data_IF_804635161296
#
_entry.id   IF_804635161296
#
_cell.length_a   1.000
_cell.length_b   1.000
_cell.length_c   1.000
_cell.angle_alpha   90.00
_cell.angle_beta   90.00
_cell.angle_gamma   90.00
#
_symmetry.space_group_name_H-M   'P 1'
#
loop_
_entity.id
_entity.type
_entity.pdbx_description
1 polymer ?
#
# COMPACT_ATOMS: atom_id res chain seq x y z
N UNK A 1 23.67 -51.94 -29.72
CA UNK A 1 23.67 -50.16 -30.49
C UNK A 1 22.38 -49.67 -29.50
N UNK A 2 22.33 -49.00 -28.82
CA UNK A 2 21.56 -48.43 -28.05
C UNK A 2 21.62 -47.23 -28.13
N UNK A 3 20.47 -46.49 -28.88
CA UNK A 3 20.09 -44.84 -28.91
C UNK A 3 19.72 -44.44 -27.61
N UNK A 4 20.22 -43.87 -26.63
CA UNK A 4 19.56 -43.03 -25.83
C UNK A 4 18.90 -41.82 -26.11
N UNK A 5 17.42 -41.52 -25.58
CA UNK A 5 16.31 -40.47 -25.83
C UNK A 5 16.79 -39.66 -24.55
N UNK A 6 17.59 -38.79 -25.17
CA UNK A 6 17.97 -37.21 -23.93
C UNK A 6 16.36 -36.59 -23.88
N UNK A 7 15.53 -36.68 -22.95
CA UNK A 7 14.42 -35.90 -22.70
C UNK A 7 14.65 -34.69 -22.17
N UNK A 8 14.38 -33.39 -23.31
CA UNK A 8 14.16 -32.60 -23.12
C UNK A 8 13.12 -31.78 -22.30
N UNK A 9 13.90 -31.32 -21.10
CA UNK A 9 13.47 -30.71 -19.97
C UNK A 9 12.67 -29.15 -20.42
N UNK A 10 10.81 -29.20 -20.81
CA UNK A 10 10.75 -27.97 -20.86
C UNK A 10 10.66 -27.08 -19.80
N UNK A 11 11.45 -25.68 -19.50
CA UNK A 11 11.37 -24.63 -18.71
C UNK A 11 9.93 -24.25 -19.17
N UNK A 12 8.90 -24.24 -18.61
CA UNK A 12 7.60 -23.24 -19.55
C UNK A 12 8.02 -21.59 -18.77
N UNK A 13 8.49 -21.11 -19.74
CA UNK A 13 8.46 -19.75 -19.59
C UNK A 13 6.78 -19.36 -20.40
N UNK A 14 6.07 -19.25 -19.49
CA UNK A 14 4.54 -19.21 -20.09
C UNK A 14 5.26 -17.78 -20.11
N UNK A 15 5.05 -16.99 -21.24
CA UNK A 15 5.05 -16.04 -21.90
C UNK A 15 3.70 -15.22 -21.53
N UNK A 16 3.07 -14.92 -20.49
CA UNK A 16 1.71 -13.81 -20.32
C UNK A 16 1.92 -12.70 -21.88
N UNK A 17 0.92 -13.06 -22.82
CA UNK A 17 1.02 -12.24 -23.58
C UNK A 17 0.98 -11.00 -23.32
N UNK A 18 1.90 -10.04 -23.58
CA UNK A 18 2.15 -9.00 -23.45
C UNK A 18 1.85 -7.61 -23.23
N UNK A 19 1.57 -6.78 -22.41
CA UNK A 19 0.57 -5.72 -22.27
C UNK A 19 1.35 -4.64 -23.89
N UNK A 20 2.24 -5.08 -24.75
CA UNK A 20 2.80 -4.28 -25.72
C UNK A 20 3.94 -3.30 -25.26
N UNK A 21 4.50 -3.05 -24.41
CA UNK A 21 5.53 -2.41 -23.95
C UNK A 21 6.57 -3.04 -23.67
N UNK A 22 7.69 -2.58 -23.74
CA UNK A 22 9.18 -3.21 -23.18
C UNK A 22 9.36 -3.15 -21.80
N UNK A 23 10.07 -3.94 -21.28
CA UNK A 23 10.71 -3.46 -19.70
C UNK A 23 11.22 -2.39 -19.53
N UNK A 24 11.90 -1.65 -20.34
CA UNK A 24 12.18 -0.58 -20.63
C UNK A 24 11.23 0.97 -20.36
N UNK A 25 10.60 0.54 -21.33
CA UNK A 25 9.32 1.36 -21.58
C UNK A 25 8.44 1.41 -20.21
N UNK A 26 7.92 0.13 -19.83
CA UNK A 26 7.48 -0.05 -18.56
C UNK A 26 7.47 0.60 -17.22
N UNK A 27 8.99 0.48 -17.40
CA UNK A 27 9.84 1.32 -15.80
C UNK A 27 9.95 2.30 -15.92
N UNK A 28 9.61 3.14 -17.21
CA UNK A 28 9.66 4.64 -17.12
C UNK A 28 8.10 5.37 -16.38
N UNK A 29 7.26 4.47 -16.60
CA UNK A 29 6.22 4.69 -16.09
C UNK A 29 6.05 4.99 -14.94
N UNK A 30 7.19 4.51 -13.94
CA UNK A 30 6.93 4.89 -12.07
C UNK A 30 7.78 5.92 -12.05
N UNK A 31 7.93 6.82 -11.14
CA UNK A 31 8.32 7.91 -10.33
C UNK A 31 8.47 7.20 -8.70
N UNK A 32 9.83 7.30 -8.49
CA UNK A 32 10.14 6.89 -6.77
C UNK A 32 9.55 8.32 -6.19
N UNK A 33 9.03 7.85 -4.88
CA UNK A 33 8.57 9.18 -4.03
C UNK A 33 9.38 8.84 -2.55
N UNK A 34 10.60 7.92 -2.93
CA UNK A 34 11.73 7.31 -1.82
C UNK A 34 11.00 6.07 -0.82
N UNK A 35 12.10 5.87 -0.11
CA UNK A 35 12.96 6.27 0.79
C UNK A 35 13.89 5.32 0.74
N UNK A 36 14.02 4.61 -0.26
CA UNK A 36 14.80 4.08 -0.91
C UNK A 36 15.26 3.73 -2.57
N UNK A 37 16.38 3.20 -2.87
CA UNK A 37 17.01 3.26 -3.83
C UNK A 37 16.75 2.13 -5.05
N UNK A 38 15.86 1.00 -4.47
CA UNK A 38 15.56 0.02 -5.24
C UNK A 38 14.45 0.18 -6.54
N UNK A 39 13.92 0.84 -6.38
CA UNK A 39 13.02 1.26 -7.87
C UNK A 39 14.55 1.77 -8.68
N UNK A 40 15.22 2.69 -8.20
CA UNK A 40 16.18 3.07 -9.14
C UNK A 40 16.95 1.98 -9.71
N UNK A 41 17.51 1.90 -8.96
CA UNK A 41 18.45 0.33 -9.34
C UNK A 41 17.92 -0.66 -10.20
N UNK A 42 15.98 -0.93 -10.05
CA UNK A 42 15.55 -1.60 -11.01
C UNK A 42 16.12 -1.06 -12.53
N UNK A 43 15.26 0.32 -12.37
CA UNK A 43 15.77 0.94 -13.69
C UNK A 43 16.45 1.17 -14.31
N UNK A 44 18.08 1.11 -13.17
CA UNK A 44 19.45 0.73 -13.49
C UNK A 44 19.91 -0.05 -14.44
N UNK A 45 19.37 -1.64 -13.46
CA UNK A 45 19.09 -2.79 -14.18
C UNK A 45 18.74 -3.47 -15.60
N UNK A 46 17.78 -2.27 -15.96
CA UNK A 46 17.10 -2.21 -17.40
C UNK A 46 17.56 -1.79 -18.44
N UNK A 47 18.82 -1.03 -17.89
CA UNK A 47 19.48 -0.09 -19.13
C UNK A 47 18.88 1.61 -19.07
N UNK A 48 18.10 1.63 -17.87
CA UNK A 48 17.00 3.30 -18.24
C UNK A 48 17.49 4.27 -17.10
N UNK A 49 18.05 5.65 -17.15
CA UNK A 49 18.65 6.22 -16.07
C UNK A 49 17.64 7.57 -15.98
N UNK A 50 15.78 7.36 -15.65
CA UNK A 50 15.30 8.47 -15.92
C UNK A 50 15.66 9.61 -14.46
N UNK A 51 16.38 11.13 -14.83
CA UNK A 51 15.92 11.67 -13.72
C UNK A 51 14.61 11.56 -12.80
N UNK A 52 15.50 11.66 -11.72
CA UNK A 52 14.48 11.81 -10.70
C UNK A 52 14.42 12.00 -9.32
N UNK A 53 13.85 13.33 -8.38
CA UNK A 53 14.25 13.36 -7.22
C UNK A 53 14.74 12.68 -5.94
N UNK A 54 13.64 11.60 -5.53
CA UNK A 54 13.70 10.44 -4.90
C UNK A 54 14.56 9.20 -5.19
N UNK A 55 14.47 9.27 -6.88
CA UNK A 55 15.26 8.00 -7.47
C UNK A 55 16.30 7.24 -6.14
N UNK A 56 17.47 8.00 -5.65
CA UNK A 56 17.96 7.77 -5.07
C UNK A 56 18.49 8.34 -3.24
N UNK A 57 17.29 8.92 -3.11
CA UNK A 57 17.20 9.86 -1.99
C UNK A 57 16.45 9.34 -0.69
N UNK A 58 16.94 9.74 0.35
CA UNK A 58 16.35 9.10 1.86
C UNK A 58 15.44 10.30 1.97
N UNK A 59 14.14 9.96 1.66
CA UNK A 59 12.88 10.79 2.06
C UNK A 59 12.12 10.32 2.98
N UNK A 60 12.13 10.45 4.28
CA UNK A 60 11.20 9.95 5.40
C UNK A 60 9.89 10.40 5.54
N UNK A 61 9.11 9.07 4.90
CA UNK A 61 8.03 9.64 5.01
C UNK A 61 6.73 10.92 5.30
N UNK A 62 6.79 11.60 6.65
CA UNK A 62 6.59 12.46 7.25
C UNK A 62 7.02 13.72 6.92
N UNK A 63 8.48 13.59 6.33
CA UNK A 63 9.04 15.00 5.81
C UNK A 63 8.00 14.85 4.44
N UNK A 64 8.66 13.43 3.78
CA UNK A 64 7.86 13.85 2.04
C UNK A 64 6.57 14.39 2.23
N UNK A 65 5.76 14.34 3.01
CA UNK A 65 4.25 14.66 3.26
C UNK A 65 4.10 16.15 3.41
N UNK A 66 5.25 16.40 4.46
CA UNK A 66 5.08 17.73 4.49
C UNK A 66 5.73 18.65 3.33
N UNK A 67 6.52 18.59 2.69
CA UNK A 67 7.47 18.93 1.75
C UNK A 67 5.98 18.73 0.62
N UNK A 68 5.62 17.74 0.25
CA UNK A 68 4.55 17.51 -0.47
C UNK A 68 3.10 18.70 -0.31
N UNK A 69 2.79 18.69 0.67
CA UNK A 69 1.74 20.09 0.80
C UNK A 69 2.37 21.70 1.15
N UNK A 70 3.07 21.26 1.30
CA UNK A 70 4.48 22.86 0.81
C UNK A 70 4.93 23.11 -1.04
N UNK A 71 4.38 22.23 -1.97
CA UNK A 71 4.79 21.95 -2.32
C UNK A 71 5.88 22.08 -3.16
N UNK A 72 6.64 21.61 -2.32
CA UNK A 72 8.48 21.36 -1.89
C UNK A 72 8.98 23.17 -1.92
N UNK A 73 8.19 24.12 -1.35
CA UNK A 73 8.61 25.23 -1.66
C UNK A 73 10.10 25.69 -0.90
N UNK A 74 10.85 26.58 -1.21
CA UNK A 74 12.49 26.25 -0.75
C UNK A 74 13.58 25.36 -0.32
N UNK A 75 13.30 24.68 -1.23
CA UNK A 75 14.13 23.04 -1.16
C UNK A 75 15.28 23.36 -2.07
N UNK A 76 15.06 23.78 -2.98
CA UNK A 76 15.82 24.88 -4.01
C UNK A 76 17.00 26.41 -3.64
N UNK A 77 16.47 26.23 -2.51
CA UNK A 77 16.96 27.79 -1.99
C UNK A 77 18.51 27.40 -1.06
N UNK A 78 19.53 27.99 -1.69
CA UNK A 78 21.26 27.68 -1.78
C UNK A 78 21.38 27.54 -0.15
N UNK A 79 20.93 27.97 0.85
CA UNK A 79 20.65 28.27 2.14
C UNK A 79 20.45 26.63 2.56
N UNK A 80 19.41 26.19 1.76
CA UNK A 80 18.78 24.86 2.68
C UNK A 80 19.64 23.52 1.62
N UNK A 81 20.26 23.39 0.53
CA UNK A 81 21.40 22.68 -0.61
C UNK A 81 22.76 22.55 0.52
N UNK A 82 22.90 22.01 0.97
CA UNK A 82 24.59 21.42 1.94
C UNK A 82 25.05 20.52 0.92
N UNK A 83 26.55 20.49 0.67
CA UNK A 83 27.21 19.71 0.40
C UNK A 83 28.04 19.05 1.45
N UNK A 84 28.46 17.61 1.71
CA UNK A 84 28.97 17.48 3.08
C UNK A 84 29.81 16.35 2.72
N UNK A 85 31.34 15.74 2.80
CA UNK A 85 31.73 14.52 2.68
C UNK A 85 31.18 13.66 3.64
N UNK A 86 31.02 12.67 3.52
CA UNK A 86 30.60 11.53 4.35
C UNK A 86 31.03 10.48 3.54
N UNK A 87 31.82 9.50 4.13
CA UNK A 87 31.96 7.85 3.96
C UNK A 87 33.05 7.92 2.35
N UNK A 88 33.87 8.97 2.04
CA UNK A 88 34.62 9.42 1.25
C UNK A 88 33.64 9.79 -0.48
N UNK A 89 32.56 10.20 -0.32
CA UNK A 89 31.86 10.86 -1.57
C UNK A 89 31.40 12.31 -0.72
N UNK A 90 30.68 12.72 -1.37
CA UNK A 90 29.68 14.08 -1.15
C UNK A 90 28.55 13.69 -1.16
N UNK A 91 27.81 14.07 -0.02
CA UNK A 91 26.29 13.73 0.31
C UNK A 91 25.49 15.12 0.57
N UNK A 92 24.19 15.05 -0.39
CA UNK A 92 23.67 16.26 -0.86
C UNK A 92 22.54 16.51 0.01
N UNK A 93 22.56 17.45 1.32
CA UNK A 93 21.16 17.51 2.40
C UNK A 93 20.43 18.50 2.48
N UNK A 94 19.17 18.56 1.97
CA UNK A 94 18.10 19.49 1.79
C UNK A 94 17.42 19.57 3.05
N UNK A 95 18.32 20.20 3.86
CA UNK A 95 17.82 20.98 5.16
C UNK A 95 16.66 21.15 5.73
N UNK A 96 15.92 21.85 4.56
CA UNK A 96 14.13 22.18 4.48
C UNK A 96 13.24 20.90 5.19
N UNK A 97 13.52 19.85 4.46
CA UNK A 97 12.35 18.93 4.80
C UNK A 97 13.03 17.66 5.44
N UNK A 98 14.35 17.76 5.64
CA UNK A 98 15.37 16.88 6.30
C UNK A 98 15.75 15.50 4.94
N UNK A 99 16.05 15.68 3.45
CA UNK A 99 15.97 14.97 2.75
C UNK A 99 17.72 14.98 2.27
N UNK A 100 18.10 13.49 2.09
CA UNK A 100 19.48 13.32 1.74
C UNK A 100 19.79 12.44 0.14
N UNK A 101 21.12 13.03 -0.29
CA UNK A 101 21.07 11.70 -1.35
C UNK A 101 22.64 12.34 -1.75
N UNK A 102 23.22 11.29 -2.44
CA UNK A 102 24.18 10.65 -2.97
C UNK A 102 24.82 12.00 -4.10
N UNK A 103 25.87 12.44 -3.87
CA UNK A 103 26.32 13.79 -5.39
C UNK A 103 26.62 12.76 -6.66
N UNK A 104 27.07 11.80 -6.14
CA UNK A 104 28.17 10.43 -7.09
C UNK A 104 29.34 11.54 -7.43
N UNK A 105 29.77 12.08 -6.51
CA UNK A 105 31.29 12.76 -6.30
C UNK A 105 31.99 12.19 -5.19
N UNK A 106 33.58 12.14 -5.59
CA UNK A 106 34.32 11.48 -4.40
C UNK A 106 34.98 12.90 -4.00
N UNK A 107 35.03 12.70 -2.47
CA UNK A 107 36.03 14.02 -1.64
C UNK A 107 37.14 14.12 -2.43
N UNK A 108 37.49 15.24 -3.21
CA UNK A 108 38.53 15.73 -3.30
C UNK A 108 38.96 15.94 -5.06
N UNK A 109 37.52 15.20 -5.63
CA UNK A 109 37.30 15.38 -7.32
C UNK A 109 36.45 16.90 -7.48
N UNK A 110 35.90 17.22 -6.68
CA UNK A 110 34.98 18.61 -7.30
C UNK A 110 35.61 19.90 -5.93
N UNK A 111 35.47 20.91 -6.09
CA UNK A 111 35.35 21.38 -5.09
C UNK A 111 33.80 22.26 -4.46
N UNK A 112 33.67 22.09 -3.10
CA UNK A 112 32.52 21.60 -2.27
C UNK A 112 31.67 23.28 -2.73
N UNK A 113 31.84 24.54 -2.80
CA UNK A 113 31.31 25.85 -3.30
C UNK A 113 30.53 25.51 -4.82
N UNK A 114 31.81 25.10 -5.68
CA UNK A 114 31.41 24.65 -6.89
C UNK A 114 30.01 23.65 -7.03
N UNK A 115 30.33 22.78 -6.46
CA UNK A 115 29.23 21.20 -6.22
C UNK A 115 28.30 21.96 -5.95
N UNK A 116 28.00 22.86 -4.47
CA UNK A 116 26.90 23.05 -4.15
C UNK A 116 26.21 23.92 -5.16
N UNK A 117 26.55 24.92 -5.87
CA UNK A 117 25.87 25.74 -6.74
C UNK A 117 25.47 24.80 -7.91
N UNK A 118 26.19 23.94 -8.34
CA UNK A 118 25.53 22.98 -9.29
C UNK A 118 24.55 22.22 -8.52
N UNK A 119 24.31 21.78 -7.38
CA UNK A 119 23.38 20.59 -6.83
C UNK A 119 21.72 21.52 -6.07
N UNK A 120 21.77 23.02 -6.18
CA UNK A 120 21.11 24.04 -6.50
C UNK A 120 20.56 23.95 -7.13
N UNK A 121 20.76 24.10 -8.88
CA UNK A 121 20.71 24.17 -9.98
C UNK A 121 19.91 22.75 -10.24
N UNK A 122 20.48 21.60 -9.74
CA UNK A 122 19.75 19.89 -10.21
C UNK A 122 18.50 20.05 -9.52
N UNK A 123 18.43 20.16 -7.68
CA UNK A 123 17.39 20.36 -6.83
C UNK A 123 16.62 21.41 -8.19
N UNK A 124 16.54 22.15 -7.88
CA UNK A 124 15.59 23.30 -8.43
C UNK A 124 15.20 22.72 -10.09
N UNK A 125 15.38 21.92 -10.42
CA UNK A 125 15.28 21.15 -12.44
C UNK A 125 14.76 19.84 -11.61
N UNK A 126 15.14 19.14 -10.45
CA UNK A 126 14.23 17.91 -10.12
C UNK A 126 13.20 18.22 -9.56
N UNK A 127 13.04 19.22 -8.67
CA UNK A 127 11.65 19.73 -8.43
C UNK A 127 10.68 20.04 -8.68
N UNK A 128 10.63 20.55 -9.74
CA UNK A 128 10.02 21.04 -11.00
C UNK A 128 9.30 20.15 -11.52
N UNK A 129 10.59 18.92 -12.15
CA UNK A 129 10.27 17.39 -12.93
C UNK A 129 9.15 16.77 -12.23
N UNK A 130 9.82 16.53 -10.82
CA UNK A 130 8.85 15.90 -10.08
C UNK A 130 7.42 16.25 -9.78
N UNK A 131 7.43 17.92 -9.44
CA UNK A 131 5.99 18.74 -9.40
C UNK A 131 4.84 18.10 -10.91
N UNK A 132 6.12 18.29 -11.85
CA UNK A 132 5.08 17.62 -13.50
C UNK A 132 4.62 16.44 -13.26
N UNK A 133 5.56 15.46 -13.09
CA UNK A 133 4.99 14.24 -12.65
C UNK A 133 4.19 14.10 -12.00
N UNK A 134 4.14 14.47 -10.67
CA UNK A 134 2.77 14.27 -9.64
C UNK A 134 1.39 14.76 -10.15
N UNK A 135 1.28 16.09 -11.00
CA UNK A 135 0.62 16.38 -11.58
C UNK A 135 -0.16 15.92 -13.32
N UNK A 136 0.93 14.62 -13.18
CA UNK A 136 0.95 14.05 -14.95
C UNK A 136 0.12 12.90 -14.59
N UNK A 137 -1.34 12.34 -15.13
CA UNK A 137 -2.10 10.98 -14.57
C UNK A 137 -1.20 9.68 -15.41
N UNK A 138 -0.38 10.00 -16.26
CA UNK A 138 0.13 8.73 -17.00
C UNK A 138 1.42 7.92 -15.57
N UNK A 139 1.43 8.89 -14.88
CA UNK A 139 2.95 8.16 -13.74
C UNK A 139 2.10 7.71 -12.95
N UNK A 140 2.95 6.35 -12.15
CA UNK A 140 2.70 5.66 -11.25
C UNK A 140 3.47 6.35 -10.03
N UNK A 141 3.09 6.38 -9.08
CA UNK A 141 3.76 6.77 -7.77
C UNK A 141 4.41 5.96 -7.00
N UNK A 142 5.44 5.71 -6.84
CA UNK A 142 5.98 4.53 -6.13
C UNK A 142 6.62 4.78 -4.75
N UNK A 143 5.91 4.55 -3.89
CA UNK A 143 6.69 4.85 -2.28
C UNK A 143 6.79 3.08 -1.47
N UNK A 144 8.05 3.23 -1.21
CA UNK A 144 8.37 2.03 -0.29
C UNK A 144 9.53 2.77 0.47
N UNK A 145 9.34 1.92 2.21
CA UNK A 145 10.21 2.02 3.24
C UNK A 145 10.56 1.02 3.68
N UNK A 146 11.46 0.80 4.73
CA UNK A 146 11.98 -0.21 5.50
C UNK A 146 10.84 -0.10 7.14
N UNK A 147 10.89 0.61 7.47
CA UNK A 147 10.16 0.83 8.35
C UNK A 147 8.58 0.96 8.71
N UNK A 148 7.86 0.19 9.25
CA UNK A 148 6.39 0.33 9.02
C UNK A 148 5.33 1.59 8.82
N UNK A 149 4.46 1.25 7.72
CA UNK A 149 3.63 2.29 7.62
C UNK A 149 2.37 2.62 8.27
N UNK A 150 2.06 3.28 9.05
CA UNK A 150 0.67 3.34 9.16
C UNK A 150 -0.12 3.70 8.32
N UNK A 151 -1.69 3.00 9.08
CA UNK A 151 -2.70 3.47 7.69
C UNK A 151 -2.83 5.12 7.83
N UNK A 152 -2.62 5.53 9.08
CA UNK A 152 -2.33 7.03 9.10
C UNK A 152 -1.71 7.95 7.97
N UNK A 153 -0.34 7.23 8.43
CA UNK A 153 0.74 7.69 7.30
C UNK A 153 0.25 7.57 5.78
N UNK A 154 -0.41 6.37 5.59
CA UNK A 154 -0.93 6.24 4.21
C UNK A 154 -1.80 7.16 3.56
N UNK A 155 -2.61 7.43 4.61
CA UNK A 155 -3.99 8.17 3.94
C UNK A 155 -3.51 9.82 4.29
N UNK A 156 -2.47 9.91 4.89
CA UNK A 156 -1.60 11.36 4.61
C UNK A 156 -1.28 11.43 3.49
N UNK A 157 0.07 10.67 3.10
CA UNK A 157 0.70 10.57 1.73
C UNK A 157 -0.64 10.36 0.64
N UNK A 158 -1.52 9.92 0.51
CA UNK A 158 -2.75 10.24 -0.33
C UNK A 158 -3.44 11.59 -0.09
N UNK A 159 -3.78 11.83 0.44
CA UNK A 159 -4.31 13.53 0.79
C UNK A 159 -3.01 14.29 0.06
N UNK A 160 -2.21 14.42 0.32
CA UNK A 160 -1.15 15.13 -0.05
C UNK A 160 -0.49 14.77 -1.51
N UNK A 161 -0.67 13.79 -2.11
CA UNK A 161 -0.80 13.20 -3.47
C UNK A 161 -2.39 14.02 -4.38
N UNK A 162 -3.18 14.14 -3.37
CA UNK A 162 -4.17 14.29 -4.07
C UNK A 162 -4.37 16.12 -4.52
N UNK A 163 -3.45 16.28 -3.70
CA UNK A 163 -3.29 17.76 -4.02
C UNK A 163 -2.66 18.22 -5.20
N UNK A 164 -2.15 17.28 -5.83
CA UNK A 164 -1.56 17.59 -6.95
C UNK A 164 -2.39 16.95 -8.26
N UNK A 165 -3.08 16.17 -8.29
CA UNK A 165 -4.33 15.52 -8.85
C UNK A 165 -4.43 14.06 -9.35
N UNK A 166 -4.88 13.19 -10.24
CA UNK A 166 -5.14 12.02 -9.98
C UNK A 166 -4.08 10.74 -10.19
N UNK A 167 -3.15 11.32 -9.19
CA UNK A 167 -1.76 10.03 -9.17
C UNK A 167 -2.35 8.81 -8.23
N UNK A 168 -2.01 7.95 -9.35
CA UNK A 168 -1.13 6.71 -8.45
C UNK A 168 -0.22 6.28 -7.67
N UNK A 169 -0.82 5.82 -6.34
CA UNK A 169 0.25 5.31 -5.70
C UNK A 169 0.44 4.12 -5.41
N UNK A 170 1.26 3.34 -6.06
CA UNK A 170 1.60 1.96 -5.58
C UNK A 170 2.54 2.12 -4.26
N UNK A 171 2.34 1.11 -3.23
CA UNK A 171 2.83 1.00 -2.13
C UNK A 171 3.34 -0.44 -1.77
N UNK A 172 4.63 -0.36 -2.23
CA UNK A 172 5.47 -1.70 -2.01
C UNK A 172 5.94 -2.55 -0.86
N UNK A 173 5.56 -3.23 -0.61
CA UNK A 173 5.87 -4.25 0.81
C UNK A 173 6.76 -5.40 0.35
N UNK A 174 6.89 -6.10 1.50
CA UNK A 174 7.63 -7.25 1.60
C UNK A 174 6.46 -8.76 0.98
N UNK A 175 7.27 -9.75 0.67
CA UNK A 175 5.64 -10.64 0.55
C UNK A 175 5.49 -11.38 1.67
N UNK A 176 4.00 -11.79 1.66
CA UNK A 176 4.00 -12.48 3.22
C UNK A 176 2.77 -13.44 2.23
N UNK A 177 2.63 -14.66 3.42
CA UNK A 177 1.32 -15.56 3.12
C UNK A 177 -0.21 -14.76 2.47
N UNK A 178 -0.45 -15.52 1.63
CA UNK A 178 -1.61 -14.37 0.62
C UNK A 178 -1.23 -13.57 -0.06
N UNK A 179 -0.02 -12.91 -0.27
CA UNK A 179 0.52 -12.00 -0.99
C UNK A 179 1.90 -12.56 -1.49
N UNK A 180 2.06 -13.40 -2.50
CA UNK A 180 3.62 -13.63 -3.32
C UNK A 180 4.38 -12.43 -4.05
N UNK A 181 5.67 -12.69 -3.98
CA UNK A 181 6.25 -11.95 -4.58
C UNK A 181 5.70 -11.63 -6.34
N UNK A 182 5.66 -10.07 -6.89
CA UNK A 182 5.15 -10.17 -7.47
C UNK A 182 3.72 -9.50 -7.75
N UNK A 183 3.20 -9.86 -7.00
CA UNK A 183 1.43 -9.51 -6.75
C UNK A 183 1.67 -8.46 -6.59
N UNK A 184 0.11 -7.91 -7.07
CA UNK A 184 -0.68 -6.85 -6.81
C UNK A 184 -1.90 -6.55 -5.99
N UNK A 185 -2.10 -6.01 -5.06
CA UNK A 185 -4.00 -5.79 -5.05
C UNK A 185 -4.11 -4.00 -5.16
N UNK A 186 -5.50 -3.77 -5.73
CA UNK A 186 -6.15 -2.65 -5.86
C UNK A 186 -6.94 -2.82 -4.51
N UNK A 187 -6.61 -1.63 -3.75
CA UNK A 187 -7.14 -1.28 -3.04
C UNK A 187 -8.78 -0.20 -3.22
N UNK A 188 -8.19 1.11 -4.14
CA UNK A 188 -9.22 2.13 -5.15
C UNK A 188 -8.59 1.97 -6.30
N UNK A 189 -9.75 3.26 -6.46
CA UNK A 189 -8.68 3.76 -7.83
C UNK A 189 -7.20 4.02 -8.09
N UNK A 190 -6.91 4.85 -7.06
CA UNK A 190 -5.90 5.30 -6.91
C UNK A 190 -4.93 4.87 -6.14
N UNK A 191 -4.94 3.37 -5.12
CA UNK A 191 -4.06 2.91 -4.34
C UNK A 191 -3.53 1.41 -4.88
N UNK A 192 -2.36 0.99 -5.17
CA UNK A 192 -2.52 0.02 -5.54
C UNK A 192 -1.51 -0.64 -4.53
N UNK A 193 -1.32 -1.92 -4.06
CA UNK A 193 -0.67 -2.31 -3.13
C UNK A 193 0.14 -3.67 -3.81
N UNK A 194 1.61 -3.33 -3.70
CA UNK A 194 2.45 -4.51 -4.12
C UNK A 194 3.66 -5.20 -3.61
N UNK A 195 3.86 -6.18 -3.69
CA UNK A 195 4.81 -7.21 -3.30
C UNK A 195 5.37 -7.46 -4.00
N UNK A 196 7.06 -7.46 -3.12
CA UNK A 196 8.53 -8.06 -3.64
C UNK A 196 9.15 -8.94 -2.42
N UNK A 197 9.49 -9.84 -3.09
CA UNK A 197 9.82 -10.97 -2.23
C UNK A 197 10.76 -10.46 -1.07
N UNK A 198 11.31 -9.40 -1.08
CA UNK A 198 12.14 -8.96 0.34
C UNK A 198 11.63 -7.31 -0.07
N UNK A 199 12.33 -6.73 1.41
CA UNK A 199 12.51 -5.33 1.10
C UNK A 199 14.15 -4.90 1.09
N UNK A 200 14.89 -4.83 -0.11
CA UNK A 200 16.42 -4.58 0.78
C UNK A 200 16.73 -3.79 1.72
N UNK A 201 17.55 -3.79 2.48
CA UNK A 201 18.02 -3.24 3.67
C UNK A 201 19.07 -2.45 2.98
N UNK A 202 19.39 -1.13 3.55
CA UNK A 202 20.24 -0.36 2.59
C UNK A 202 21.74 -1.19 2.09
N UNK A 203 22.51 -1.62 3.07
CA UNK A 203 23.49 -2.52 2.71
C UNK A 203 23.31 -3.98 1.63
N UNK A 204 21.87 -4.33 1.72
CA UNK A 204 21.81 -5.55 1.03
C UNK A 204 20.92 -4.73 -0.54
N UNK A 205 21.21 -3.87 -0.70
CA UNK A 205 20.21 -3.26 -2.29
C UNK A 205 20.78 -3.69 -3.64
N UNK A 206 22.31 -4.34 -3.62
CA UNK A 206 23.08 -4.33 -4.65
C UNK A 206 22.07 -6.47 -5.02
N UNK A 207 22.03 -7.12 -4.11
CA UNK A 207 20.69 -8.02 -4.11
C UNK A 207 19.65 -7.85 -4.23
N UNK A 208 19.08 -7.36 -5.55
CA UNK A 208 17.94 -6.85 -5.78
C UNK A 208 16.97 -7.92 -6.15
N UNK A 209 15.77 -8.54 -6.08
CA UNK A 209 14.72 -9.59 -6.96
C UNK A 209 14.25 -8.38 -8.10
N UNK A 210 15.50 -8.34 -9.33
CA UNK A 210 14.77 -7.93 -10.46
C UNK A 210 13.30 -8.25 -11.13
N UNK A 211 13.01 -9.65 -10.75
CA UNK A 211 12.02 -10.49 -11.28
C UNK A 211 10.80 -10.35 -10.15
N UNK A 212 10.69 -10.17 -9.02
CA UNK A 212 9.73 -10.05 -8.33
C UNK A 212 9.16 -8.24 -8.22
N UNK A 213 9.94 -7.30 -8.73
CA UNK A 213 9.83 -6.53 -8.77
C UNK A 213 9.11 -5.75 -10.31
N UNK A 214 9.31 -6.77 -11.38
CA UNK A 214 9.28 -6.56 -12.80
C UNK A 214 7.82 -7.03 -13.22
N UNK A 215 7.75 -8.10 -12.36
CA UNK A 215 6.11 -8.64 -12.35
C UNK A 215 4.94 -7.80 -11.44
N UNK A 216 5.58 -7.21 -10.40
CA UNK A 216 4.68 -6.38 -9.97
C UNK A 216 4.20 -5.12 -10.55
N UNK A 217 5.68 -4.44 -11.19
CA UNK A 217 5.33 -3.31 -12.14
C UNK A 217 4.34 -3.73 -13.11
N UNK A 218 4.25 -4.43 -14.24
CA UNK A 218 3.56 -4.81 -14.91
C UNK A 218 2.10 -4.81 -14.34
N UNK A 219 1.99 -5.67 -13.57
CA UNK A 219 0.36 -5.80 -13.06
C UNK A 219 0.09 -4.68 -12.13
N UNK A 220 0.94 -3.68 -11.75
CA UNK A 220 0.17 -2.32 -11.14
C UNK A 220 -0.11 -1.50 -12.02
N UNK A 221 1.08 -1.43 -13.93
CA UNK A 221 0.81 -0.85 -14.85
C UNK A 221 -0.95 -1.29 -15.60
N UNK A 222 -0.97 -2.47 -15.82
CA UNK A 222 -2.28 -3.09 -16.27
C UNK A 222 -3.62 -2.86 -15.74
N UNK A 223 -3.69 -2.57 -14.06
CA UNK A 223 -4.62 -1.71 -13.41
C UNK A 223 -4.67 -0.27 -13.53
N UNK A 224 -3.48 -0.19 -13.47
CA UNK A 224 -3.67 1.77 -14.05
C UNK A 224 -4.12 2.15 -15.40
N UNK A 225 -3.70 1.56 -16.27
CA UNK A 225 -4.11 1.75 -17.76
C UNK A 225 -5.69 1.14 -18.13
N UNK A 226 -6.44 0.37 -16.94
CA UNK A 226 -7.34 -0.67 -17.00
C UNK A 226 -7.27 -1.64 -18.48
N UNK A 227 -5.79 -1.49 -18.59
CA UNK A 227 -6.16 -3.27 -19.51
C UNK A 227 -5.13 -4.31 -18.59
N UNK A 228 -5.23 -4.35 -17.31
CA UNK A 228 -5.51 -5.17 -16.42
C UNK A 228 -6.58 -6.06 -16.39
N UNK A 229 -6.67 -7.34 -16.43
CA UNK A 229 -7.55 -7.95 -16.34
C UNK A 229 -8.44 -7.73 -15.11
N UNK A 230 -9.94 -8.01 -14.92
CA UNK A 230 -10.40 -6.81 -13.95
C UNK A 230 -9.42 -7.93 -12.45
N UNK A 231 -9.30 -7.20 -11.40
CA UNK A 231 -9.11 -7.70 -10.00
C UNK A 231 -8.93 -8.88 -10.16
N UNK A 232 -7.77 -9.92 -10.66
CA UNK A 232 -7.53 -11.50 -10.48
C UNK A 232 -8.98 -12.15 -9.95
N UNK A 233 -9.53 -12.18 -11.35
CA UNK A 233 -11.11 -13.03 -11.05
C UNK A 233 -10.78 -14.50 -10.95
N UNK A 234 -9.59 -14.75 -10.23
CA UNK A 234 -9.85 -15.93 -9.51
C UNK A 234 -9.55 -17.05 -10.38
N UNK A 235 -8.17 -17.43 -10.09
CA UNK A 235 -7.63 -19.10 -10.53
C UNK A 235 -8.43 -19.83 -9.60
N UNK A 236 -9.63 -19.62 -9.34
CA UNK A 236 -10.47 -21.20 -8.51
C UNK A 236 -10.58 -20.57 -7.26
N UNK A 237 -9.95 -19.44 -6.40
CA UNK A 237 -10.42 -19.37 -5.21
C UNK A 237 -11.44 -18.25 -4.68
N UNK A 238 -12.68 -19.28 -4.33
CA UNK A 238 -14.33 -18.58 -3.51
C UNK A 238 -13.54 -17.09 -3.10
N UNK A 239 -13.74 -16.23 -3.32
CA UNK A 239 -13.46 -14.96 -2.46
C UNK A 239 -15.45 -14.22 -2.12
N UNK A 240 -15.81 -14.15 -1.02
CA UNK A 240 -16.46 -13.36 -0.71
C UNK A 240 -15.66 -11.88 -0.40
N UNK A 241 -16.51 -10.60 -0.74
CA UNK A 241 -16.19 -9.18 -0.92
C UNK A 241 -17.37 -8.46 -0.77
N UNK A 242 -17.49 -8.08 0.50
CA UNK A 242 -18.51 -7.22 0.77
C UNK A 242 -18.10 -5.40 0.55
N UNK A 243 -18.67 -4.58 -0.39
CA UNK A 243 -18.37 -3.02 0.54
C UNK A 243 -19.72 -2.37 0.97
N UNK A 244 -19.50 -1.64 2.14
CA UNK A 244 -20.14 -0.92 3.01
C UNK A 244 -20.60 0.53 2.73
N UNK A 245 -21.87 0.67 3.01
CA UNK A 245 -21.79 2.22 2.55
C UNK A 245 -23.32 2.12 1.38
N UNK A 246 -23.50 3.56 1.09
CA UNK A 246 -25.21 3.57 0.29
C UNK A 246 -25.14 2.54 -0.90
N UNK A 247 -23.91 2.68 -1.76
CA UNK A 247 -23.76 2.10 -3.35
C UNK A 247 -23.41 0.73 -2.62
N UNK A 248 -22.63 0.26 -1.80
CA UNK A 248 -22.31 -1.14 -1.40
C UNK A 248 -23.41 -2.54 -1.58
N UNK A 249 -22.98 -3.38 -1.28
CA UNK A 249 -23.24 -4.57 -1.23
C UNK A 249 -24.01 -5.31 0.34
N UNK A 250 -22.79 -4.65 0.89
CA UNK A 250 -23.10 -5.54 2.35
C UNK A 250 -24.85 -5.33 2.92
N UNK A 251 -25.37 -4.25 3.23
CA UNK A 251 -26.75 -4.15 3.63
C UNK A 251 -27.50 -5.21 3.36
N UNK A 252 -27.40 -6.39 2.22
CA UNK A 252 -28.40 -7.55 2.28
C UNK A 252 -28.13 -8.65 2.77
N UNK A 253 -26.81 -8.64 3.52
CA UNK A 253 -25.87 -9.58 4.28
C UNK A 253 -26.07 -8.89 5.84
N UNK A 254 -26.53 -7.23 6.18
CA UNK A 254 -26.02 -6.77 7.81
C UNK A 254 -27.66 -7.71 8.30
N UNK A 255 -27.41 -7.86 9.73
CA UNK A 255 -28.26 -8.91 10.81
C UNK A 255 -28.61 -7.87 11.60
N UNK A 256 -28.68 -7.76 12.41
CA UNK A 256 -28.71 -6.32 13.59
C UNK A 256 -27.34 -6.15 14.02
N UNK A 257 -27.31 -4.43 14.97
CA UNK A 257 -26.17 -3.99 15.28
C UNK A 257 -25.54 -3.22 14.14
N UNK A 258 -26.31 -2.68 13.58
CA UNK A 258 -25.83 -1.55 12.19
C UNK A 258 -26.63 -0.28 11.61
N UNK A 259 -26.30 0.24 11.47
CA UNK A 259 -26.77 1.70 10.84
C UNK A 259 -27.51 1.41 9.89
N UNK A 260 -27.58 2.83 9.28
CA UNK A 260 -28.24 2.85 8.11
C UNK A 260 -26.94 3.39 7.11
N UNK A 261 -26.89 2.78 5.99
CA UNK A 261 -25.21 2.83 5.20
C UNK A 261 -25.11 4.56 4.92
N UNK A 262 -24.17 5.01 5.19
CA UNK A 262 -23.66 6.27 4.59
C UNK A 262 -22.66 6.02 3.39
N UNK A 263 -22.09 7.59 3.52
CA UNK A 263 -21.29 7.58 1.92
C UNK A 263 -20.16 6.75 2.34
N UNK A 264 -19.27 5.44 1.44
CA UNK A 264 -18.38 4.69 1.64
C UNK A 264 -18.24 4.20 2.74
N UNK A 265 -19.45 3.50 3.88
CA UNK A 265 -19.28 3.02 5.54
C UNK A 265 -20.54 2.90 5.96
N UNK A 266 -20.38 1.83 7.07
CA UNK A 266 -21.70 1.57 7.59
C UNK A 266 -21.14 1.30 8.97
N UNK A 267 -21.86 2.10 9.85
CA UNK A 267 -21.45 1.69 11.52
C UNK A 267 -21.70 0.46 11.89
N UNK A 268 -21.38 -0.03 13.21
CA UNK A 268 -21.72 -0.88 14.01
C UNK A 268 -22.78 -0.25 15.10
N UNK A 269 -23.77 -0.23 15.81
CA UNK A 269 -24.03 -0.09 16.48
C UNK A 269 -24.64 -0.97 17.70
N UNK A 270 -24.63 -0.47 19.29
CA UNK A 270 -24.59 -1.56 20.49
C UNK A 270 -23.16 -2.16 20.64
N UNK A 271 -23.30 -2.68 21.26
CA UNK A 271 -22.11 -4.05 21.56
C UNK A 271 -22.03 -5.03 20.52
N UNK A 272 -23.11 -5.25 19.63
CA UNK A 272 -22.66 -6.64 19.04
C UNK A 272 -23.35 -6.22 17.60
N UNK A 273 -22.59 -6.82 15.98
CA UNK A 273 -23.27 -6.69 14.80
C UNK A 273 -23.10 -8.44 14.34
N UNK A 274 -24.29 -8.86 13.27
CA UNK A 274 -24.21 -9.75 12.70
C UNK A 274 -24.09 -9.74 10.94
N UNK A 275 -23.57 -10.47 10.74
CA UNK A 275 -23.33 -10.77 9.06
C UNK A 275 -23.77 -11.80 8.71
N UNK A 276 -24.42 -12.02 8.18
CA UNK A 276 -24.62 -13.36 7.36
C UNK A 276 -24.77 -13.64 6.30
N UNK A 277 -23.63 -14.67 5.50
CA UNK A 277 -23.12 -14.96 4.15
C UNK A 277 -23.47 -16.18 3.44
N UNK A 278 -23.13 -16.53 2.32
CA UNK A 278 -23.57 -17.70 2.28
C UNK A 278 -22.08 -18.53 2.34
N UNK A 279 -22.22 -20.03 2.83
CA UNK A 279 -20.26 -20.70 2.89
C UNK A 279 -20.19 -20.69 1.77
N UNK A 280 -18.26 -20.39 1.67
CA UNK A 280 -17.80 -20.53 0.76
C UNK A 280 -17.35 -21.53 0.33
N UNK A 281 -16.78 -21.91 -1.00
CA UNK A 281 -16.17 -23.34 -1.12
C UNK A 281 -15.22 -23.90 -0.35
N UNK A 282 -15.15 -24.97 -0.05
CA UNK A 282 -13.95 -25.57 0.70
C UNK A 282 -12.15 -25.26 0.43
N UNK A 283 -11.66 -24.72 1.11
CA UNK A 283 -10.44 -24.01 1.30
C UNK A 283 -9.45 -24.86 2.21
N UNK A 284 -8.51 -25.50 1.69
CA UNK A 284 -7.60 -26.45 2.50
C UNK A 284 -6.56 -26.32 3.35
N UNK A 285 -6.21 -24.71 3.49
CA UNK A 285 -5.60 -24.09 4.22
C UNK A 285 -6.30 -23.23 5.37
N UNK A 286 -7.77 -23.65 5.26
CA UNK A 286 -8.96 -22.32 5.84
C UNK A 286 -9.04 -20.82 4.80
N UNK A 287 -9.06 -19.64 5.71
CA UNK A 287 -9.58 -18.23 4.81
C UNK A 287 -8.64 -17.58 5.57
N UNK A 288 -9.04 -16.43 5.21
CA UNK A 288 -8.15 -15.18 5.49
C UNK A 288 -9.27 -14.19 5.49
N UNK A 289 -9.61 -13.41 6.33
CA UNK A 289 -10.83 -12.52 6.20
C UNK A 289 -10.06 -11.01 6.51
N UNK A 290 -10.32 -10.13 5.96
CA UNK A 290 -9.71 -9.34 5.91
C UNK A 290 -10.52 -8.06 6.42
N UNK A 291 -10.70 -6.70 6.86
CA UNK A 291 -11.33 -5.63 6.95
C UNK A 291 -11.09 -4.24 7.02
N UNK A 292 -11.45 -3.35 6.14
CA UNK A 292 -11.26 -1.91 6.32
C UNK A 292 -12.18 -1.34 7.53
N UNK A 293 -11.79 -1.06 8.47
CA UNK A 293 -12.40 -0.32 9.62
C UNK A 293 -11.61 0.55 9.85
N UNK A 294 -12.63 1.64 10.76
CA UNK A 294 -12.29 3.03 11.78
C UNK A 294 -12.98 2.53 12.57
N UNK A 295 -12.48 2.84 13.70
CA UNK A 295 -12.69 2.81 15.63
C UNK A 295 -13.24 4.16 15.51
N UNK A 296 -14.51 4.00 15.85
CA UNK A 296 -15.44 5.32 16.57
C UNK A 296 -13.87 5.58 17.84
N UNK A 297 -13.44 6.74 18.71
CA UNK A 297 -12.56 7.42 19.83
C UNK A 297 -13.18 9.04 19.84
N UNK A 298 -12.91 8.64 21.04
CA UNK A 298 -13.36 10.45 21.51
C UNK A 298 -12.68 10.43 22.66
N UNK A 299 -11.46 10.96 23.00
CA UNK A 299 -10.62 11.17 24.22
C UNK A 299 -11.46 12.43 25.43
N UNK A 300 -11.24 12.46 26.21
CA UNK A 300 -10.65 11.12 27.20
C UNK A 300 -11.80 9.83 27.59
N UNK A 301 -13.10 10.05 26.83
CA UNK A 301 -14.17 9.38 27.55
C UNK A 301 -13.99 7.88 26.50
N UNK A 302 -13.68 7.84 25.16
CA UNK A 302 -13.08 6.73 24.68
C UNK A 302 -11.81 6.68 23.48
N UNK A 303 -10.79 6.16 24.54
CA UNK A 303 -9.53 5.93 24.07
C UNK A 303 -9.25 4.80 22.96
N UNK A 304 -9.47 4.17 22.65
CA UNK A 304 -9.55 2.68 21.49
C UNK A 304 -10.88 2.16 21.36
N UNK A 305 -11.43 1.07 20.82
CA UNK A 305 -12.34 0.85 20.50
C UNK A 305 -11.38 -1.04 20.29
N UNK A 306 -12.28 -2.15 21.15
CA UNK A 306 -11.87 -3.61 20.64
C UNK A 306 -13.11 -4.36 20.29
N UNK A 307 -12.25 -5.01 18.91
CA UNK A 307 -13.27 -5.94 18.20
C UNK A 307 -12.88 -7.07 18.27
N UNK A 308 -13.89 -7.76 18.46
CA UNK A 308 -13.74 -9.29 18.70
C UNK A 308 -14.30 -10.00 17.85
N UNK A 309 -14.04 -10.93 17.02
CA UNK A 309 -14.72 -11.62 15.85
C UNK A 309 -14.95 -12.88 16.51
N UNK A 310 -16.08 -13.35 16.04
CA UNK A 310 -16.87 -14.80 16.47
C UNK A 310 -17.40 -15.03 15.11
N UNK A 311 -17.31 -16.44 14.44
CA UNK A 311 -17.61 -16.96 13.33
C UNK A 311 -17.92 -18.60 13.44
N UNK A 312 -19.46 -18.26 13.49
CA UNK A 312 -20.78 -19.36 13.81
C UNK A 312 -20.34 -19.92 15.27
N UNK A 313 -20.30 -19.48 15.82
CA UNK A 313 -20.37 -19.31 17.72
C UNK A 313 -18.80 -20.05 18.10
N UNK A 314 -17.78 -19.51 17.19
CA UNK A 314 -16.17 -20.27 17.02
C UNK A 314 -15.80 -18.67 17.68
N UNK A 315 -15.00 -18.22 18.55
CA UNK A 315 -14.02 -17.40 18.61
C UNK A 315 -12.86 -16.74 17.80
N UNK A 316 -13.18 -16.20 17.10
CA UNK A 316 -11.92 -16.26 15.53
C UNK A 316 -10.32 -15.19 16.04
N UNK A 317 -10.53 -14.37 16.29
CA UNK A 317 -9.53 -13.12 16.52
C UNK A 317 -10.41 -11.89 17.46
N UNK A 318 -9.20 -11.18 18.13
CA UNK A 318 -9.28 -9.95 19.05
C UNK A 318 -8.11 -8.97 18.66
N UNK A 319 -8.95 -7.74 17.89
CA UNK A 319 -8.17 -6.49 17.52
C UNK A 319 -8.34 -5.78 19.12
N UNK A 320 -7.27 -5.59 19.71
CA UNK A 320 -7.17 -4.67 21.16
C UNK A 320 -6.02 -4.20 20.91
N UNK A 321 -5.60 -2.82 21.03
CA UNK A 321 -6.44 -1.87 20.48
C UNK A 321 -7.17 -2.01 19.11
N UNK A 322 -8.53 -1.79 18.41
CA UNK A 322 -8.18 -1.22 16.91
C UNK A 322 -7.59 -0.76 16.57
N UNK A 323 -6.99 -0.88 15.65
CA UNK A 323 -6.20 0.08 14.96
C UNK A 323 -7.27 0.40 12.94
N UNK A 324 -7.33 1.14 13.19
CA UNK A 324 -7.54 2.04 11.54
C UNK A 324 -7.02 1.72 10.48
N UNK A 325 -7.93 0.99 9.35
CA UNK A 325 -7.67 0.84 8.06
C UNK A 325 -8.04 -0.62 8.07
N UNK A 326 -7.07 -1.44 7.23
CA UNK A 326 -7.39 -2.83 7.03
C UNK A 326 -6.14 -4.20 7.79
N UNK A 327 -7.46 -4.71 8.76
CA UNK A 327 -6.89 -5.56 9.93
C UNK A 327 -7.38 -6.66 9.13
N UNK A 328 -6.98 -7.85 9.51
CA UNK A 328 -7.22 -8.95 9.12
C UNK A 328 -7.06 -10.57 10.41
N UNK A 329 -7.50 -11.61 9.96
CA UNK A 329 -7.03 -12.56 10.69
C UNK A 329 -7.65 -14.08 10.13
N UNK A 330 -6.73 -14.84 10.35
CA UNK A 330 -7.01 -16.51 9.77
C UNK A 330 -8.49 -17.25 9.99
N UNK A 331 -9.19 -17.64 9.68
CA UNK A 331 -10.17 -18.25 9.40
C UNK A 331 -9.98 -19.55 9.46
N UNK A 332 -9.88 -20.81 10.66
CA UNK A 332 -9.97 -22.05 10.59
C UNK A 332 -11.12 -22.85 9.61
N UNK A 333 -10.46 -24.05 8.24
CA UNK A 333 -11.54 -24.33 7.51
C UNK A 333 -12.66 -24.89 8.14
N UNK A 334 -12.56 -25.21 9.24
CA UNK A 334 -13.60 -26.11 10.19
C UNK A 334 -14.97 -25.45 10.72
N UNK A 335 -14.46 -24.26 10.78
CA UNK A 335 -15.39 -23.21 10.99
C UNK A 335 -15.91 -22.64 10.07
N UNK A 336 -16.11 -22.38 8.81
CA UNK A 336 -16.61 -22.18 8.44
C UNK A 336 -17.53 -23.12 7.26
N UNK A 337 -16.78 -24.42 7.51
CA UNK A 337 -17.37 -26.06 6.84
C UNK A 337 -18.03 -26.38 7.79
N UNK A 338 -19.55 -26.96 6.86
CA UNK A 338 -20.44 -27.75 7.91
C UNK A 338 -21.97 -26.57 8.19
N UNK A 339 -22.06 -25.57 7.67
CA UNK A 339 -23.22 -24.80 7.82
C UNK A 339 -23.73 -24.09 6.68
N UNK A 340 -24.65 -24.14 6.14
CA UNK A 340 -24.93 -23.31 5.01
C UNK A 340 -25.19 -21.98 4.75
N UNK A 341 -24.76 -21.78 6.12
CA UNK A 341 -24.91 -19.63 5.78
C UNK A 341 -23.47 -19.81 7.34
N UNK A 342 -22.92 -19.09 7.14
CA UNK A 342 -21.80 -18.45 7.51
C UNK A 342 -22.11 -17.14 8.32
N UNK A 343 -22.29 -17.26 9.74
CA UNK A 343 -22.65 -16.07 10.57
C UNK A 343 -21.53 -14.97 11.61
N UNK A 344 -21.05 -14.04 11.54
CA UNK A 344 -19.86 -13.29 11.34
C UNK A 344 -20.32 -12.48 12.45
N UNK A 345 -20.28 -12.49 13.93
CA UNK A 345 -20.56 -12.06 14.45
C UNK A 345 -19.19 -10.95 15.52
N UNK A 346 -19.29 -9.71 15.39
CA UNK A 346 -18.81 -8.37 16.01
C UNK A 346 -18.99 -7.92 16.93
N UNK A 347 -18.05 -8.34 18.32
CA UNK A 347 -18.75 -7.79 19.25
C UNK A 347 -17.71 -6.70 19.76
N UNK A 348 -18.17 -5.33 20.15
CA UNK A 348 -17.31 -4.03 20.51
C UNK A 348 -18.12 -3.40 21.30
N UNK A 349 -17.43 -3.67 22.60
CA UNK A 349 -17.99 -3.49 24.59
C UNK A 349 -17.42 -2.37 24.74
N UNK A 350 -16.64 -1.58 23.59
CA UNK A 350 -16.64 0.74 24.00
C UNK A 350 -17.59 1.16 23.20
N UNK A 351 -18.86 0.83 22.70
CA UNK A 351 -19.73 1.38 22.09
C UNK A 351 -20.36 2.87 22.74
N UNK A 352 -20.09 3.67 22.10
CA UNK A 352 -20.33 5.00 23.01
C UNK A 352 -21.64 5.77 21.83
N UNK A 353 -22.04 6.70 22.48
CA UNK A 353 -22.56 7.85 22.01
C UNK A 353 -21.88 9.33 21.43
N UNK A 354 -22.37 9.51 19.94
CA UNK A 354 -21.52 11.17 19.93
C UNK A 354 -21.94 12.30 20.79
N UNK A 355 -23.15 11.89 21.14
CA UNK A 355 -23.51 13.05 22.19
C UNK A 355 -23.12 13.19 23.39
N UNK A 356 -23.07 11.25 24.04
CA UNK A 356 -22.85 11.53 25.68
C UNK A 356 -21.17 11.98 25.98
N UNK A 357 -20.19 11.49 24.65
CA UNK A 357 -19.20 12.22 24.76
C UNK A 357 -18.27 12.85 24.34
N UNK A 358 -18.54 13.80 23.44
CA UNK A 358 -18.50 14.68 22.49
C UNK A 358 -19.35 15.89 22.05
N UNK A 359 -20.66 16.01 22.78
CA UNK A 359 -21.60 17.00 22.59
C UNK A 359 -22.13 17.06 21.34
N UNK A 360 -21.75 16.11 20.54
CA UNK A 360 -22.22 16.15 19.06
C UNK A 360 -23.84 16.11 19.12
N UNK A 361 -24.51 15.70 17.83
CA UNK A 361 -25.58 15.47 17.31
C UNK A 361 -26.26 13.94 17.24
N UNK A 362 -25.11 13.18 17.96
CA UNK A 362 -25.48 11.68 17.01
C UNK A 362 -25.68 10.92 18.59
N UNK A 363 -27.03 10.54 18.75
CA UNK A 363 -27.28 9.82 19.86
C UNK A 363 -27.27 8.31 19.70
N UNK A 364 -26.81 7.55 18.15
CA UNK A 364 -26.29 6.21 17.89
C UNK A 364 -24.97 5.84 18.78
N UNK A 365 -25.30 4.76 19.63
CA UNK A 365 -23.58 3.77 20.21
C UNK A 365 -23.19 3.24 19.21
N UNK A 366 -21.66 3.95 18.81
CA UNK A 366 -21.27 3.88 17.88
C UNK A 366 -20.32 2.91 18.15
N UNK A 367 -19.74 2.18 17.42
CA UNK A 367 -18.19 1.63 18.00
C UNK A 367 -17.34 1.41 16.82
N UNK A 368 -17.35 0.90 15.35
CA UNK A 368 -16.94 1.13 14.24
C UNK A 368 -17.15 0.83 13.27
N UNK A 369 -16.65 1.50 12.25
CA UNK A 369 -17.52 1.95 10.86
C UNK A 369 -16.45 0.86 9.79
N UNK A 370 -17.22 0.17 9.03
CA UNK A 370 -17.09 -1.03 8.11
C UNK A 370 -16.90 -0.27 6.84
N UNK A 371 -15.98 -0.01 5.92
CA UNK A 371 -15.94 0.09 4.60
C UNK A 371 -16.04 -0.87 3.40
N UNK A 372 -15.21 -2.40 4.26
CA UNK A 372 -15.02 -3.58 3.19
C UNK A 372 -15.02 -4.54 4.35
N UNK A 373 -15.57 -5.54 3.83
CA UNK A 373 -15.02 -6.52 4.61
C UNK A 373 -14.40 -8.01 3.16
N UNK A 374 -13.42 -9.04 3.45
CA UNK A 374 -13.69 -9.79 2.59
C UNK A 374 -12.77 -10.55 3.07
N UNK A 375 -13.80 -12.23 2.69
CA UNK A 375 -12.79 -13.82 2.92
C UNK A 375 -12.52 -14.38 1.64
N UNK A 376 -11.29 -14.71 1.69
CA UNK A 376 -10.43 -15.40 0.24
C UNK A 376 -10.79 -16.47 1.09
N UNK A 377 -10.58 -17.83 0.87
CA UNK A 377 -9.62 -19.13 0.82
C UNK A 377 -8.39 -19.03 0.50
N UNK A 378 -7.69 -20.04 1.58
CA UNK A 378 -6.03 -20.28 1.71
C UNK A 378 -6.44 -21.63 1.26
N UNK A 379 -5.04 -22.25 -0.15
CA UNK A 379 -4.51 -22.89 -0.79
C UNK A 379 -3.14 -23.45 -0.29
#
# INVERSE_FOLDING_TARGET
MLVTKVGRLYMATDVIAGTGISDQELVLKFESLGDNCELGLVQRRLGVEPLGMFRFAGAPLRHLIRAMHARFEGMAIPDHVQVRPENGEYMVNLTKYDFVYHADVKVGQADPEVLQKQQVRTVGFLTRKLIDDLENPTKIMVFRQNEPVSANDLIDLRIALAGYGPATLLWVQAARPGHPPGSVVRIDDRLIVGHVSRLALREDVPDLDVASWLAMLRQAHAIHTGQGAPPVSDSGESRIVLTFGKDGNASAHTGYGWSAPENGFTWTVGERSLLTLGTPPAAAAGYWMEMDVAPFVAPPAVMAQVLRVTINGHAIHTFDPLSRGSVGCGVPGHVVQGSDKLEIVFEHPHAASPRAVAGEKDDRRLAVSFSRLSLAGRN
#
